data_IF_106412526873
#
_entry.id   IF_106412526873
#
_cell.length_a   1.000
_cell.length_b   1.000
_cell.length_c   1.000
_cell.angle_alpha   90.00
_cell.angle_beta   90.00
_cell.angle_gamma   90.00
#
_symmetry.space_group_name_H-M   'P 1'
#
loop_
_entity.id
_entity.type
_entity.pdbx_description
1 polymer ?
#
# COMPACT_ATOMS: atom_id res chain seq x y z
N UNK A 1 27.71 -29.97 3.15
CA UNK A 1 27.55 -28.98 1.82
C UNK A 1 25.98 -29.32 1.25
N UNK A 2 25.34 -28.38 1.80
CA UNK A 2 23.47 -28.57 1.72
C UNK A 2 23.43 -28.22 0.35
N UNK A 3 22.38 -28.82 -0.61
CA UNK A 3 22.10 -28.13 -1.67
C UNK A 3 21.15 -26.82 -1.20
N UNK A 4 21.04 -25.99 -2.16
CA UNK A 4 19.51 -25.29 -2.36
C UNK A 4 18.87 -25.70 -3.12
N UNK A 5 17.76 -26.22 -2.29
CA UNK A 5 16.52 -26.78 -2.78
C UNK A 5 15.48 -25.79 -3.51
N UNK A 6 15.21 -26.09 -4.90
CA UNK A 6 14.78 -24.93 -5.43
C UNK A 6 13.17 -25.03 -5.27
N UNK A 7 12.78 -26.95 -4.68
CA UNK A 7 11.40 -27.05 -4.37
C UNK A 7 10.92 -26.08 -2.84
N UNK A 8 11.63 -25.82 -2.07
CA UNK A 8 11.35 -24.84 -0.97
C UNK A 8 11.19 -23.59 -1.22
N UNK A 9 12.14 -23.09 -2.16
CA UNK A 9 11.99 -21.44 -2.13
C UNK A 9 10.51 -21.01 -3.24
N UNK A 10 10.23 -22.17 -3.74
CA UNK A 10 8.38 -21.79 -4.48
C UNK A 10 7.84 -21.86 -3.80
N UNK A 11 7.58 -22.70 -2.55
CA UNK A 11 6.88 -22.28 -1.41
C UNK A 11 6.76 -21.36 -0.34
N UNK A 12 8.25 -20.56 -0.41
CA UNK A 12 8.72 -19.85 0.46
C UNK A 12 7.69 -18.38 0.28
N UNK A 13 7.14 -17.55 0.84
CA UNK A 13 7.02 -15.98 0.69
C UNK A 13 8.52 -15.46 0.34
N UNK A 14 8.72 -14.31 -0.48
CA UNK A 14 9.56 -13.69 -1.23
C UNK A 14 11.02 -12.83 -0.53
N UNK A 15 10.05 -12.74 1.45
CA UNK A 15 11.00 -12.11 1.95
C UNK A 15 11.84 -13.45 2.69
N UNK A 16 11.35 -14.22 2.79
CA UNK A 16 11.46 -15.44 3.09
C UNK A 16 12.86 -16.07 2.15
N UNK A 17 12.18 -16.12 1.09
CA UNK A 17 13.34 -16.99 -0.18
C UNK A 17 14.45 -15.60 -0.46
N UNK A 18 14.63 -14.77 -0.07
CA UNK A 18 15.86 -13.91 -0.08
C UNK A 18 16.69 -14.34 0.91
N UNK A 19 15.99 -14.64 2.35
CA UNK A 19 16.56 -14.45 3.56
C UNK A 19 17.58 -16.03 3.37
N UNK A 20 16.80 -16.78 2.48
CA UNK A 20 17.04 -17.80 2.71
C UNK A 20 18.60 -18.19 1.43
N UNK A 21 18.28 -17.52 0.85
CA UNK A 21 19.50 -17.05 -0.11
C UNK A 21 20.82 -16.25 0.21
N UNK A 22 20.32 -15.79 1.11
CA UNK A 22 21.36 -14.51 2.02
C UNK A 22 22.14 -15.70 2.63
N UNK A 23 21.49 -16.20 3.40
CA UNK A 23 22.49 -17.76 4.42
C UNK A 23 23.11 -19.16 3.99
N UNK A 24 22.54 -18.66 2.55
CA UNK A 24 23.12 -19.72 1.40
C UNK A 24 24.22 -19.31 0.63
N UNK A 25 24.06 -17.92 1.00
CA UNK A 25 25.49 -17.83 0.07
C UNK A 25 26.49 -17.27 1.06
N UNK A 26 26.30 -16.95 2.33
CA UNK A 26 26.96 -17.23 3.47
C UNK A 26 28.01 -17.84 4.03
N UNK A 27 27.12 -19.49 3.57
CA UNK A 27 27.53 -20.82 3.71
C UNK A 27 28.37 -21.27 2.86
N UNK A 28 28.34 -20.34 1.68
CA UNK A 28 29.02 -21.12 0.54
C UNK A 28 28.89 -22.07 -0.22
N UNK A 29 27.21 -22.15 -0.47
CA UNK A 29 26.06 -23.19 -0.83
C UNK A 29 26.25 -22.51 -2.30
N UNK A 30 26.29 -23.79 -3.22
CA UNK A 30 26.17 -23.73 -4.85
C UNK A 30 25.05 -23.00 -5.55
N UNK A 31 24.67 -21.72 -5.87
CA UNK A 31 23.37 -21.19 -6.04
C UNK A 31 23.15 -21.93 -7.59
N UNK A 32 22.13 -22.33 -8.37
CA UNK A 32 22.26 -22.39 -9.18
C UNK A 32 21.24 -21.56 -10.54
N UNK A 33 21.52 -21.75 -11.71
CA UNK A 33 20.89 -20.53 -12.54
C UNK A 33 19.67 -20.39 -12.48
N UNK A 34 18.67 -21.63 -12.13
CA UNK A 34 17.13 -21.36 -11.60
C UNK A 34 17.05 -20.42 -10.43
N UNK A 35 17.91 -21.07 -9.08
CA UNK A 35 18.02 -20.12 -7.68
C UNK A 35 18.28 -18.41 -8.53
N UNK A 36 19.24 -18.21 -9.09
CA UNK A 36 19.07 -16.78 -9.73
C UNK A 36 18.57 -16.09 -10.47
N UNK A 37 17.67 -16.96 -10.91
CA UNK A 37 16.59 -15.96 -12.03
C UNK A 37 15.34 -16.09 -11.14
N UNK A 38 15.10 -16.53 -9.80
CA UNK A 38 14.19 -16.81 -8.82
C UNK A 38 14.17 -15.36 -7.88
N UNK A 39 15.55 -15.39 -7.66
CA UNK A 39 15.86 -14.29 -7.11
C UNK A 39 15.95 -12.45 -7.72
N UNK A 40 16.10 -12.80 -8.87
CA UNK A 40 15.91 -11.45 -9.83
C UNK A 40 14.26 -11.22 -9.40
N UNK A 41 14.44 -9.48 -9.10
CA UNK A 41 13.21 -8.73 -8.34
C UNK A 41 12.60 -8.62 -9.63
N UNK A 42 11.42 -9.04 -9.76
CA UNK A 42 10.46 -8.59 -10.82
C UNK A 42 10.18 -7.31 -11.06
N UNK A 43 10.14 -6.60 -12.18
CA UNK A 43 10.14 -5.40 -12.89
C UNK A 43 8.62 -5.02 -12.46
N UNK A 44 8.66 -3.46 -12.05
CA UNK A 44 7.32 -2.61 -11.21
C UNK A 44 7.36 -1.38 -11.42
N UNK A 45 6.59 -0.75 -10.93
CA UNK A 45 6.28 0.51 -10.39
C UNK A 45 6.68 0.63 -8.94
N UNK A 46 7.04 1.71 -8.95
CA UNK A 46 6.88 2.47 -7.68
C UNK A 46 6.51 4.09 -7.23
N UNK A 47 6.09 4.51 -6.34
CA UNK A 47 5.69 5.80 -5.70
C UNK A 47 5.55 5.92 -4.20
N UNK A 48 5.99 7.42 -4.13
CA UNK A 48 5.54 7.92 -2.76
C UNK A 48 4.66 8.59 -2.49
N UNK A 49 3.76 8.31 -1.27
CA UNK A 49 2.08 8.82 -0.75
C UNK A 49 2.57 9.31 -0.04
N UNK A 50 2.43 10.53 0.89
CA UNK A 50 1.53 11.31 2.20
C UNK A 50 0.64 11.79 2.24
N UNK A 51 -0.08 11.13 3.36
CA UNK A 51 -1.44 11.61 3.86
C UNK A 51 -1.28 12.18 5.22
N UNK A 52 -2.10 12.77 5.61
CA UNK A 52 -2.10 13.57 6.89
C UNK A 52 -3.14 14.14 7.35
N UNK A 53 -3.56 13.83 8.64
CA UNK A 53 -5.39 14.63 8.99
C UNK A 53 -5.62 14.26 10.33
N UNK A 54 -6.80 14.81 11.03
CA UNK A 54 -7.13 14.58 12.66
C UNK A 54 -7.34 13.17 12.34
N UNK A 55 -6.81 13.02 13.93
CA UNK A 55 -6.96 11.71 14.60
C UNK A 55 -6.98 11.42 16.12
N UNK A 56 -7.69 10.68 16.56
CA UNK A 56 -8.02 10.84 17.89
C UNK A 56 -7.79 9.36 18.68
N UNK A 57 -6.76 9.29 19.65
CA UNK A 57 -6.56 7.64 20.03
C UNK A 57 -8.02 7.77 21.38
N UNK A 58 -8.89 6.83 21.31
CA UNK A 58 -10.08 5.70 21.75
C UNK A 58 -11.00 6.35 20.99
N UNK A 59 -10.81 7.08 19.87
CA UNK A 59 -11.96 6.96 19.09
C UNK A 59 -12.35 5.47 18.30
N UNK A 60 -13.48 5.21 17.69
CA UNK A 60 -13.38 4.09 17.11
C UNK A 60 -13.88 4.04 15.78
N UNK A 61 -14.62 5.22 15.43
CA UNK A 61 -15.22 5.58 13.90
C UNK A 61 -14.44 6.88 13.56
N UNK A 62 -13.86 6.94 12.33
CA UNK A 62 -13.21 7.28 11.81
C UNK A 62 -13.46 9.03 11.78
N UNK A 63 -14.54 9.19 11.19
CA UNK A 63 -15.08 10.64 11.44
C UNK A 63 -15.35 11.40 12.63
N UNK A 64 -15.83 10.48 13.34
CA UNK A 64 -15.32 10.91 15.39
C UNK A 64 -14.24 10.94 15.66
N UNK A 65 -13.36 10.59 15.25
CA UNK A 65 -12.16 10.75 15.22
C UNK A 65 -11.62 11.90 15.47
N UNK A 66 -12.05 12.17 13.69
CA UNK A 66 -11.59 13.11 12.77
C UNK A 66 -11.83 14.73 14.11
N UNK A 67 -12.94 14.67 13.92
CA UNK A 67 -13.71 15.74 14.78
C UNK A 67 -13.15 16.02 16.01
N UNK A 68 -12.92 15.06 17.38
CA UNK A 68 -12.15 14.68 17.86
C UNK A 68 -10.58 15.47 18.05
N UNK A 69 -10.06 14.80 17.06
CA UNK A 69 -8.24 14.94 17.31
C UNK A 69 -8.44 16.83 16.65
N UNK A 70 -9.04 17.27 15.52
CA UNK A 70 -9.60 18.52 15.03
C UNK A 70 -9.68 19.28 16.29
N UNK A 71 -10.66 19.30 17.57
CA UNK A 71 -10.85 19.62 18.49
C UNK A 71 -9.32 19.90 19.95
N UNK A 72 -8.85 18.45 19.39
CA UNK A 72 -7.73 18.29 20.25
C UNK A 72 -6.35 18.86 19.65
N UNK A 73 -6.60 19.34 18.45
CA UNK A 73 -5.12 19.49 17.48
C UNK A 73 -4.38 18.14 17.45
N UNK A 74 -5.07 17.49 17.50
CA UNK A 74 -3.94 16.30 17.05
C UNK A 74 -3.62 15.49 15.74
N UNK A 75 -2.74 14.83 14.82
CA UNK A 75 -2.81 14.80 13.46
C UNK A 75 -2.23 13.42 13.91
N UNK A 76 -2.42 12.77 12.49
CA UNK A 76 -1.53 11.58 11.81
C UNK A 76 -1.27 11.55 10.28
N UNK A 77 -0.45 11.41 10.42
CA UNK A 77 0.68 11.41 8.57
C UNK A 77 0.83 9.89 8.72
N UNK A 78 1.15 9.39 7.27
CA UNK A 78 1.87 8.26 6.89
C UNK A 78 2.78 8.87 5.78
N UNK A 79 3.81 8.09 5.82
CA UNK A 79 5.07 8.49 4.37
C UNK A 79 5.26 7.45 4.23
N UNK A 80 4.60 7.12 3.00
CA UNK A 80 4.22 5.54 2.22
C UNK A 80 5.75 5.30 0.80
N UNK A 81 5.85 4.51 0.51
CA UNK A 81 6.32 3.85 -0.52
C UNK A 81 5.49 2.96 -1.09
N UNK A 82 5.00 2.50 -1.74
CA UNK A 82 4.02 1.80 -2.63
C UNK A 82 4.70 1.18 -3.74
N UNK A 83 4.94 -0.14 -3.89
CA UNK A 83 5.70 -1.14 -4.85
C UNK A 83 4.47 -1.82 -5.32
N UNK A 84 4.39 -1.74 -6.56
CA UNK A 84 3.47 -2.73 -7.61
C UNK A 84 4.48 -3.54 -8.29
N UNK A 85 5.07 -4.77 -8.14
CA UNK A 85 5.42 -6.36 -8.99
C UNK A 85 4.84 -6.72 -9.90
N UNK A 86 4.99 -6.75 -11.27
CA UNK A 86 4.91 -7.73 -11.99
C UNK A 86 3.13 -7.56 -12.74
N UNK A 87 2.90 -6.15 -12.90
CA UNK A 87 2.02 -5.54 -13.59
C UNK A 87 1.20 -6.24 -14.32
N UNK A 88 1.02 -7.58 -14.94
CA UNK A 88 0.48 -8.13 -15.82
C UNK A 88 -0.16 -8.68 -14.35
N UNK A 89 0.42 -9.70 -13.45
CA UNK A 89 0.09 -9.94 -12.39
C UNK A 89 -0.93 -9.78 -11.00
N UNK A 90 -0.22 -8.09 -11.49
CA UNK A 90 -0.85 -7.49 -10.80
C UNK A 90 -2.73 -6.60 -11.56
N UNK A 91 -2.25 -6.26 -12.97
CA UNK A 91 -4.18 -6.09 -13.22
C UNK A 91 -4.89 -7.19 -13.53
N UNK A 92 -4.27 -8.44 -13.89
CA UNK A 92 -5.16 -9.76 -13.36
C UNK A 92 -5.77 -9.93 -12.22
N UNK A 93 -5.20 -9.17 -10.79
CA UNK A 93 -5.55 -10.04 -9.68
C UNK A 93 -7.01 -8.88 -9.59
N UNK A 94 -7.95 -9.49 -9.28
CA UNK A 94 -9.30 -8.18 -8.75
C UNK A 94 -8.98 -7.60 -7.69
N UNK A 95 -7.91 -7.92 -6.60
CA UNK A 95 -7.54 -6.99 -5.57
C UNK A 95 -6.30 -6.48 -5.78
N UNK A 96 -5.69 -6.12 -7.29
CA UNK A 96 -4.57 -5.66 -7.28
C UNK A 96 -3.52 -5.12 -6.13
N UNK A 97 -3.09 -6.36 -5.52
CA UNK A 97 -2.48 -6.15 -4.35
C UNK A 97 -1.39 -5.78 -4.98
N UNK A 98 -1.13 -4.54 -4.20
CA UNK A 98 0.83 -4.04 -4.07
C UNK A 98 1.37 -4.11 -2.71
N UNK A 99 2.80 -3.52 -2.20
CA UNK A 99 3.32 -3.47 -1.18
C UNK A 99 3.45 -2.37 -1.08
N UNK A 100 3.38 -1.75 0.71
CA UNK A 100 4.19 -1.05 1.02
C UNK A 100 4.73 -0.59 2.31
N UNK A 101 5.43 0.57 2.28
CA UNK A 101 6.84 0.45 3.67
C UNK A 101 6.56 1.86 3.90
N UNK A 102 7.09 2.70 5.07
CA UNK A 102 7.26 3.73 5.30
C UNK A 102 7.14 4.08 6.74
N UNK A 103 6.96 4.99 7.27
CA UNK A 103 6.98 5.66 8.58
C UNK A 103 5.30 6.24 8.83
N UNK A 104 5.25 6.27 10.42
CA UNK A 104 3.74 7.00 10.94
C UNK A 104 4.16 7.50 11.83
N UNK A 105 3.66 9.20 11.66
CA UNK A 105 3.93 10.26 12.58
C UNK A 105 2.49 10.26 13.31
N UNK A 106 2.86 10.32 14.56
CA UNK A 106 1.84 10.84 15.59
C UNK A 106 2.02 10.95 16.79
N UNK A 107 1.98 12.54 17.12
CA UNK A 107 2.48 12.84 18.38
C UNK A 107 2.09 12.45 19.83
N UNK A 108 0.96 11.61 20.14
CA UNK A 108 0.77 11.42 21.14
C UNK A 108 1.25 9.60 21.07
N UNK A 109 1.34 8.74 19.99
CA UNK A 109 2.62 8.01 20.31
C UNK A 109 4.35 8.13 19.87
N UNK A 110 4.30 8.75 18.43
CA UNK A 110 5.92 8.86 18.61
C UNK A 110 6.05 9.67 16.87
N UNK A 111 6.91 10.04 16.57
CA UNK A 111 7.10 10.46 15.31
C UNK A 111 8.12 9.78 14.42
N UNK A 112 8.37 9.45 12.99
CA UNK A 112 8.82 8.62 12.03
C UNK A 112 8.98 7.03 12.55
N UNK A 113 7.70 6.58 13.23
CA UNK A 113 7.98 5.29 13.60
C UNK A 113 7.40 4.61 12.62
N UNK A 114 9.05 3.41 12.02
CA UNK A 114 9.30 2.59 11.39
C UNK A 114 7.85 1.96 11.15
N UNK A 115 7.42 1.70 9.95
CA UNK A 115 5.97 0.70 9.89
C UNK A 115 7.04 -0.75 8.63
N UNK A 116 6.77 -1.95 9.21
CA UNK A 116 6.90 -2.98 8.82
C UNK A 116 6.06 -2.87 6.70
N UNK A 117 6.73 -4.63 6.77
CA UNK A 117 5.65 -4.53 5.18
C UNK A 117 4.37 -4.25 5.22
N UNK A 118 3.82 -3.47 4.69
CA UNK A 118 2.41 -3.30 4.98
C UNK A 118 1.86 -3.97 3.07
N UNK A 119 0.61 -4.01 3.46
CA UNK A 119 -0.94 -4.06 1.96
C UNK A 119 -1.29 -2.60 1.45
N UNK A 120 -0.90 -2.78 0.30
CA UNK A 120 -1.80 -2.05 -0.92
C UNK A 120 -2.50 -2.70 -1.72
N UNK A 121 -3.88 -2.28 -1.48
CA UNK A 121 -5.02 -2.80 -2.98
C UNK A 121 -5.14 -1.32 -3.19
N UNK A 122 -5.45 -1.79 -4.85
CA UNK A 122 -5.99 -0.63 -5.31
C UNK A 122 -6.88 -1.32 -6.51
N UNK A 123 -8.02 -0.52 -6.13
CA UNK A 123 -9.75 -0.77 -6.54
C UNK A 123 -9.72 -1.81 -6.41
N UNK A 124 -9.48 -2.37 -5.25
CA UNK A 124 -9.99 -3.63 -4.87
C UNK A 124 -11.96 -3.85 -4.90
N UNK A 125 -12.38 -5.01 -4.98
CA UNK A 125 -13.98 -4.94 -4.74
C UNK A 125 -14.19 -4.57 -3.11
N UNK A 126 -15.63 -3.98 -3.08
CA UNK A 126 -15.96 -4.05 -1.91
C UNK A 126 -17.30 -4.51 -1.72
N UNK A 127 -17.90 -4.87 0.04
CA UNK A 127 -18.98 -5.80 -0.04
C UNK A 127 -20.24 -4.93 -0.60
N UNK A 128 -19.71 -3.54 -0.24
CA UNK A 128 -21.00 -2.19 -1.19
C UNK A 128 -20.97 -2.65 -2.55
N UNK A 129 -21.89 -2.28 -2.89
CA UNK A 129 -22.41 -2.52 -4.44
C UNK A 129 -21.77 -1.28 -5.07
N UNK A 130 -21.11 -1.42 -6.37
CA UNK A 130 -21.14 0.11 -6.90
C UNK A 130 -19.89 0.37 -5.91
N UNK A 131 -19.24 0.22 -5.33
CA UNK A 131 -17.71 0.80 -4.60
C UNK A 131 -16.93 -0.34 -4.98
N UNK A 132 -15.65 0.56 -5.26
CA UNK A 132 -13.85 -0.51 -4.99
C UNK A 132 -13.22 0.27 -4.00
N UNK A 133 -11.96 -0.34 -3.43
CA UNK A 133 -11.33 0.41 -2.75
C UNK A 133 -10.03 0.45 -2.82
N UNK A 134 -9.65 1.41 -1.92
CA UNK A 134 -8.06 1.84 -2.13
C UNK A 134 -7.65 1.61 -1.01
N UNK A 135 -7.23 0.29 -0.29
CA UNK A 135 -6.52 -0.15 0.68
C UNK A 135 -5.52 0.21 1.25
N UNK A 136 -5.04 0.23 2.84
CA UNK A 136 -3.82 1.12 3.05
C UNK A 136 -3.30 0.27 4.51
N UNK A 137 -2.46 -0.80 4.50
CA UNK A 137 -2.28 -1.59 5.89
C UNK A 137 -1.00 -1.23 6.06
N UNK A 138 -0.95 -0.80 7.54
CA UNK A 138 0.72 -0.84 7.91
C UNK A 138 0.65 -1.00 9.51
N UNK A 139 1.89 -2.49 9.52
CA UNK A 139 1.74 -3.39 10.36
C UNK A 139 3.52 -2.05 11.29
N UNK A 140 3.30 -1.68 12.54
CA UNK A 140 4.06 -1.28 12.93
C UNK A 140 4.42 -1.27 14.54
N UNK A 141 5.52 -0.37 15.21
CA UNK A 141 5.59 -0.88 16.79
C UNK A 141 6.02 0.17 17.28
N UNK A 142 5.79 0.39 18.37
CA UNK A 142 6.07 1.31 19.56
C UNK A 142 6.21 1.46 20.78
N UNK A 143 6.97 1.47 21.78
CA UNK A 143 7.10 1.11 23.07
C UNK A 143 6.94 -0.25 23.58
N UNK A 144 7.46 -1.40 22.76
CA UNK A 144 7.40 -2.59 22.93
C UNK A 144 5.60 -3.26 22.56
N UNK A 145 4.64 -2.55 21.69
CA UNK A 145 3.44 -2.45 21.54
C UNK A 145 3.51 -2.33 20.36
N UNK A 146 3.03 -3.60 19.29
CA UNK A 146 2.44 -3.74 18.07
C UNK A 146 0.70 -3.53 17.97
N UNK A 147 0.94 -2.43 16.94
CA UNK A 147 0.13 -1.12 16.04
C UNK A 147 0.06 -2.02 14.72
N UNK A 148 -1.63 -1.86 14.34
CA UNK A 148 -1.92 -2.00 12.86
C UNK A 148 -2.43 -0.99 12.24
N UNK A 149 -2.15 0.43 11.49
CA UNK A 149 -2.82 1.22 11.22
C UNK A 149 -3.51 0.56 9.51
N UNK A 150 -5.50 0.17 9.73
CA UNK A 150 -5.28 0.05 8.62
C UNK A 150 -6.50 1.14 8.04
N UNK A 151 -6.64 1.59 6.72
CA UNK A 151 -7.04 2.49 6.08
C UNK A 151 -7.59 2.31 4.93
N UNK A 152 -9.15 2.92 4.11
CA UNK A 152 -9.95 2.91 2.46
C UNK A 152 -10.04 4.10 2.87
N UNK A 153 -9.67 4.13 1.36
CA UNK A 153 -10.55 5.14 0.25
C UNK A 153 -11.41 4.49 -0.02
N UNK A 154 -12.57 5.49 -0.59
CA UNK A 154 -14.08 4.68 -1.06
C UNK A 154 -14.35 5.53 -2.27
N UNK A 155 -14.18 4.53 -3.40
CA UNK A 155 -14.66 5.12 -4.78
C UNK A 155 -15.55 4.68 -4.83
N UNK A 156 -17.26 5.73 -5.26
CA UNK A 156 -18.37 5.19 -5.37
C UNK A 156 -18.34 5.64 -6.96
N UNK A 157 -19.27 4.41 -7.64
CA UNK A 157 -19.56 4.36 -8.79
C UNK A 157 -20.80 5.20 -8.99
N UNK A 158 -20.50 6.27 -8.99
CA UNK A 158 -21.69 7.40 -8.93
C UNK A 158 -21.70 8.13 -10.08
N UNK A 159 -23.05 9.01 -10.84
CA UNK A 159 -22.41 9.76 -12.09
C UNK A 159 -22.41 11.26 -10.90
N UNK A 160 -21.61 11.24 -9.84
CA UNK A 160 -21.08 12.44 -9.17
C UNK A 160 -19.60 13.26 -9.99
N UNK A 161 -18.93 14.26 -9.18
CA UNK A 161 -17.82 14.97 -9.20
C UNK A 161 -16.68 14.83 -7.83
N UNK A 162 -17.42 13.74 -7.44
CA UNK A 162 -16.48 13.46 -5.93
C UNK A 162 -15.51 12.52 -6.18
N UNK A 163 -15.11 12.51 -7.30
CA UNK A 163 -13.68 11.87 -7.90
C UNK A 163 -12.17 12.82 -6.76
N UNK A 164 -12.46 13.44 -6.52
CA UNK A 164 -10.88 13.88 -6.25
C UNK A 164 -11.30 13.74 -4.61
N UNK A 165 -12.36 13.90 -3.87
CA UNK A 165 -13.44 13.23 -2.39
C UNK A 165 -12.63 11.92 -2.34
N UNK A 166 -13.22 11.13 -3.23
CA UNK A 166 -12.89 9.87 -2.94
C UNK A 166 -11.58 9.17 -3.22
N UNK A 167 -10.69 9.87 -4.20
CA UNK A 167 -9.32 9.12 -3.99
C UNK A 167 -8.26 10.08 -3.13
N UNK A 168 -8.84 10.93 -2.44
CA UNK A 168 -8.01 11.43 -1.85
C UNK A 168 -7.99 11.53 0.04
N UNK A 169 -9.08 10.64 0.32
CA UNK A 169 -9.82 10.91 1.46
C UNK A 169 -9.61 9.36 1.80
N UNK A 170 -8.67 9.12 2.92
CA UNK A 170 -8.53 8.15 3.85
C UNK A 170 -9.29 7.88 5.36
N UNK A 171 -10.27 6.78 5.27
CA UNK A 171 -10.70 6.85 6.32
C UNK A 171 -9.79 5.62 7.37
N UNK A 172 -9.70 5.90 8.48
CA UNK A 172 -8.61 5.09 9.24
C UNK A 172 -8.57 4.80 10.69
N UNK A 173 -7.91 3.06 10.82
CA UNK A 173 -8.35 2.76 12.09
C UNK A 173 -7.07 2.36 12.46
N UNK A 174 -6.88 1.98 13.76
CA UNK A 174 -5.28 1.75 14.53
C UNK A 174 -5.59 0.96 15.52
N UNK A 175 -5.15 -0.32 15.27
CA UNK A 175 -5.55 -1.44 15.87
C UNK A 175 -4.61 -1.58 16.86
N UNK A 176 -4.73 -2.07 18.21
CA UNK A 176 -3.29 -2.89 18.54
C UNK A 176 -3.23 -4.44 18.58
N UNK A 177 -2.11 -5.21 18.00
CA UNK A 177 -1.94 -6.38 17.35
C UNK A 177 -0.97 -5.65 16.28
N UNK A 178 -0.92 -7.28 15.06
CA UNK A 178 -0.75 -6.95 14.13
C UNK A 178 -1.50 -7.12 13.01
N UNK A 179 -2.52 -7.40 13.61
CA UNK A 179 -3.83 -6.93 11.96
C UNK A 179 -5.20 -6.54 12.29
N UNK A 180 -6.37 -6.62 11.66
CA UNK A 180 -7.32 -5.57 11.72
C UNK A 180 -7.77 -6.31 12.58
N UNK A 181 -7.74 -7.49 13.34
CA UNK A 181 -8.73 -8.15 14.31
C UNK A 181 -8.85 -7.54 15.83
N UNK A 182 -7.42 -6.61 15.90
CA UNK A 182 -7.13 -6.75 17.26
C UNK A 182 -8.26 -5.34 17.80
N UNK A 183 -8.35 -4.68 19.13
CA UNK A 183 -8.96 -3.63 19.45
C UNK A 183 -8.73 -2.40 18.72
N UNK A 184 -10.07 -1.67 18.21
CA UNK A 184 -9.55 -0.34 17.72
C UNK A 184 -8.91 0.72 19.16
N UNK A 185 -7.87 1.26 18.92
CA UNK A 185 -7.26 2.34 19.76
C UNK A 185 -7.34 3.67 19.56
N UNK A 186 -7.91 3.72 18.16
CA UNK A 186 -8.02 5.22 17.56
C UNK A 186 -8.64 5.00 16.05
N UNK A 187 -8.85 6.13 15.57
CA UNK A 187 -9.61 6.14 14.62
C UNK A 187 -9.54 7.80 13.79
N UNK A 188 -9.67 8.06 12.77
CA UNK A 188 -9.63 9.04 11.73
C UNK A 188 -9.38 9.66 10.10
N UNK A 189 -9.63 10.57 10.27
CA UNK A 189 -9.42 10.67 8.46
C UNK A 189 -8.30 11.31 7.95
N UNK A 190 -7.64 10.85 6.99
CA UNK A 190 -6.39 11.72 6.51
C UNK A 190 -6.51 11.70 5.61
N UNK A 191 -5.68 12.82 4.65
CA UNK A 191 -6.21 13.42 3.40
C UNK A 191 -4.34 13.90 2.79
N UNK A 192 -5.03 13.39 1.26
CA UNK A 192 -4.14 13.54 0.06
C UNK A 192 -4.39 15.28 -0.42
N UNK A 193 -3.45 16.24 -0.01
CA UNK A 193 -3.73 17.40 -0.47
C UNK A 193 -3.33 17.50 -2.55
N UNK A 194 -3.32 18.84 -3.08
CA UNK A 194 -3.02 18.91 -4.41
C UNK A 194 -2.01 18.72 -4.50
N UNK A 195 -1.45 19.22 -3.29
CA UNK A 195 0.49 19.98 -3.32
C UNK A 195 1.08 18.08 -3.41
N UNK A 196 0.51 17.30 -2.49
CA UNK A 196 0.83 15.86 -1.75
C UNK A 196 0.94 14.80 -3.04
N UNK A 197 -0.30 15.10 -4.06
CA UNK A 197 -0.93 14.61 -5.08
C UNK A 197 0.04 15.02 -6.45
N UNK A 198 0.17 16.27 -6.41
CA UNK A 198 1.33 15.99 -7.28
C UNK A 198 2.47 15.56 -7.09
N UNK A 199 2.98 15.48 -5.86
CA UNK A 199 4.40 14.98 -5.77
C UNK A 199 3.95 13.18 -5.93
N UNK A 200 3.13 12.45 -5.80
CA UNK A 200 2.34 10.91 -6.16
C UNK A 200 2.85 11.06 -7.39
N UNK A 201 2.52 11.66 -8.54
CA UNK A 201 2.16 11.90 -9.99
C UNK A 201 4.10 11.85 -9.85
N UNK A 202 4.21 12.92 -9.90
CA UNK A 202 6.53 12.78 -9.88
C UNK A 202 7.11 12.40 -9.41
N UNK A 203 6.70 11.14 -8.39
CA UNK A 203 7.47 10.63 -7.61
C UNK A 203 7.38 8.94 -8.48
N UNK A 204 6.33 8.53 -9.19
CA UNK A 204 6.18 7.44 -10.08
C UNK A 204 7.54 7.21 -10.91
N UNK A 205 7.76 5.60 -10.70
CA UNK A 205 9.15 5.64 -11.65
C UNK A 205 8.80 3.91 -11.77
N UNK A 206 9.58 3.51 -12.70
CA UNK A 206 9.83 2.32 -12.67
C UNK A 206 10.62 1.62 -11.70
N UNK A 207 10.82 0.46 -11.31
CA UNK A 207 11.89 -0.33 -10.26
C UNK A 207 12.20 -1.79 -10.88
N UNK A 208 13.69 -1.86 -11.11
CA UNK A 208 13.89 -3.09 -11.77
C UNK A 208 13.77 -3.61 -13.02
N UNK A 209 13.38 -2.09 -13.90
CA UNK A 209 13.10 -2.53 -14.93
C UNK A 209 14.93 -3.00 -15.80
N UNK A 210 15.07 -3.39 -16.83
CA UNK A 210 16.13 -4.18 -17.53
C UNK A 210 16.45 -2.94 -18.67
N UNK A 211 15.90 -2.06 -18.50
CA UNK A 211 16.32 -0.83 -20.06
C UNK A 211 15.41 0.10 -19.51
N UNK A 212 15.85 1.35 -20.55
CA UNK A 212 14.71 2.07 -20.32
C UNK A 212 13.53 2.22 -20.80
N UNK A 213 13.70 1.44 -22.29
CA UNK A 213 12.15 1.36 -22.41
C UNK A 213 11.34 0.50 -22.05
N UNK A 214 12.08 -0.53 -21.25
CA UNK A 214 11.17 -1.01 -20.27
C UNK A 214 10.25 -0.16 -19.23
N UNK A 215 10.98 0.32 -18.64
CA UNK A 215 10.58 1.68 -17.59
C UNK A 215 9.84 2.09 -18.15
N UNK A 216 9.88 3.01 -19.41
CA UNK A 216 9.24 3.88 -20.29
C UNK A 216 7.55 2.99 -20.34
N UNK A 217 7.58 1.57 -20.65
CA UNK A 217 6.67 0.59 -20.90
C UNK A 217 5.62 0.45 -19.56
N UNK A 218 6.40 -0.12 -18.49
CA UNK A 218 5.74 -0.04 -17.03
C UNK A 218 4.92 1.04 -16.71
N UNK A 219 5.77 2.30 -17.07
CA UNK A 219 5.15 3.91 -16.44
C UNK A 219 3.90 3.64 -17.30
N UNK A 220 4.13 3.67 -18.66
CA UNK A 220 2.51 3.81 -19.39
C UNK A 220 1.93 2.54 -19.19
N UNK A 221 1.92 1.44 -18.99
CA UNK A 221 0.95 0.41 -18.68
C UNK A 221 0.43 0.22 -17.37
N UNK A 222 1.08 1.13 -15.56
CA UNK A 222 0.21 1.51 -15.03
C UNK A 222 -0.30 2.53 -14.95
N UNK A 223 -0.37 3.77 -15.65
CA UNK A 223 -0.89 4.91 -15.89
C UNK A 223 -2.26 4.76 -16.93
N UNK A 224 -2.28 3.85 -17.82
CA UNK A 224 -3.16 3.32 -18.69
C UNK A 224 -4.33 2.38 -17.77
N UNK A 225 -3.83 1.60 -16.71
CA UNK A 225 -4.84 0.40 -15.64
C UNK A 225 -5.43 1.63 -14.86
N UNK A 226 -4.18 2.59 -14.29
CA UNK A 226 -5.58 3.50 -13.71
C UNK A 226 -6.33 4.37 -13.77
N UNK A 227 -5.73 5.10 -14.97
CA UNK A 227 -6.85 5.64 -15.81
C UNK A 227 -8.40 4.99 -16.47
N UNK A 228 -8.02 4.15 -16.73
CA UNK A 228 -9.24 2.88 -16.85
C UNK A 228 -9.82 2.61 -15.96
N UNK A 229 -9.40 2.34 -14.64
CA UNK A 229 -10.32 1.93 -13.74
C UNK A 229 -11.33 2.69 -13.28
N UNK A 230 -10.47 4.31 -13.21
CA UNK A 230 -11.32 5.42 -12.24
C UNK A 230 -11.92 5.66 -13.65
N UNK A 231 -12.01 5.92 -15.19
CA UNK A 231 -13.10 5.80 -16.24
C UNK A 231 -14.21 4.96 -15.76
N UNK A 232 -13.71 3.56 -15.94
CA UNK A 232 -14.89 2.61 -15.62
C UNK A 232 -15.84 3.22 -13.48
N UNK A 233 -15.18 3.69 -13.08
CA UNK A 233 -15.90 4.16 -11.74
C UNK A 233 -16.35 5.53 -12.21
N UNK A 234 -16.33 6.38 -13.11
CA UNK A 234 -16.98 8.00 -13.16
C UNK A 234 -17.13 8.23 -14.74
N UNK A 235 -17.25 7.17 -15.39
CA UNK A 235 -17.92 6.91 -16.61
C UNK A 235 -19.42 7.58 -16.90
N UNK A 236 -19.91 8.51 -17.31
CA UNK A 236 -21.57 8.62 -17.33
C UNK A 236 -22.28 7.76 -18.35
N UNK A 237 -23.17 6.35 -17.87
CA UNK A 237 -23.43 5.29 -18.33
C UNK A 237 -24.41 6.47 -19.78
N UNK A 238 -24.13 5.64 -21.03
CA UNK A 238 -24.90 3.95 -21.19
C UNK A 238 -23.82 3.31 -21.47
N UNK A 239 -22.28 3.51 -21.02
CA UNK A 239 -21.18 2.57 -21.63
C UNK A 239 -20.63 1.67 -20.68
N UNK A 240 -21.38 1.21 -19.35
CA UNK A 240 -20.94 0.04 -18.52
C UNK A 240 -21.40 -1.30 -18.82
#
# INVERSE_FOLDING_TARGET
MGRVDAAALIQMGHVDAQHYLANATERGDPLTPETLMMTAAEPGISFQETMQGNFSLGATDPDAGAAAGQSAGTTLAIHVTVTVRDLDRFTADPNHNGSLVGTVDFTPLGLAMPAGQGVFRLFAPADAANTTLMVYELPFEHGGQAYYLAGAKRIHDDPGFDLWSDTTTLYTRLFEGSDATGKVVGAGVLRLNAAAFARVTASVRAVDASSPVEAARLIAQFGGFFARELWKSYAPGPFK
#
